data_IF_958593568417
#
_entry.id   IF_958593568417
#
_cell.length_a   1.000
_cell.length_b   1.000
_cell.length_c   1.000
_cell.angle_alpha   90.00
_cell.angle_beta   90.00
_cell.angle_gamma   90.00
#
_symmetry.space_group_name_H-M   'P 1'
#
loop_
_entity.id
_entity.type
_entity.pdbx_description
1 polymer ?
#
# COMPACT_ATOMS: atom_id res chain seq x y z
N UNK A 1 -39.04 -2.05 13.31
CA UNK A 1 -37.36 -2.48 13.64
C UNK A 1 -36.38 -2.51 12.04
N UNK A 2 -35.72 -1.78 11.76
CA UNK A 2 -35.07 -1.28 10.15
C UNK A 2 -34.52 -2.15 10.10
N UNK A 3 -34.88 -3.23 9.35
CA UNK A 3 -34.27 -4.83 8.74
C UNK A 3 -32.72 -4.38 8.31
N UNK A 4 -32.01 -4.87 8.96
CA UNK A 4 -30.43 -4.70 9.25
C UNK A 4 -30.29 -6.47 7.35
N UNK A 5 -29.55 -4.98 6.52
CA UNK A 5 -29.86 -5.72 5.16
C UNK A 5 -28.17 -6.91 5.60
N UNK A 6 -28.29 -7.93 5.78
CA UNK A 6 -27.55 -9.01 6.06
C UNK A 6 -26.79 -9.52 5.05
N UNK A 7 -27.77 -9.45 3.51
CA UNK A 7 -27.24 -9.44 2.13
C UNK A 7 -25.95 -8.68 1.81
N UNK A 8 -25.79 -7.46 2.09
CA UNK A 8 -24.75 -6.27 2.42
C UNK A 8 -23.81 -6.61 2.98
N UNK A 9 -23.78 -7.31 4.14
CA UNK A 9 -22.87 -7.54 5.31
C UNK A 9 -21.91 -8.61 4.68
N UNK A 10 -22.93 -9.94 4.09
CA UNK A 10 -22.32 -11.14 3.59
C UNK A 10 -21.77 -11.02 2.53
N UNK A 11 -21.95 -9.99 2.02
CA UNK A 11 -21.39 -9.13 0.45
C UNK A 11 -19.68 -8.99 0.88
N UNK A 12 -19.90 -8.18 1.93
CA UNK A 12 -18.52 -7.70 2.38
C UNK A 12 -17.13 -8.85 3.15
N UNK A 13 -18.56 -9.40 3.73
CA UNK A 13 -17.82 -10.73 4.53
C UNK A 13 -16.79 -11.78 3.26
N UNK A 14 -17.47 -11.95 2.42
CA UNK A 14 -17.47 -12.60 1.05
C UNK A 14 -15.59 -11.81 0.36
N UNK A 15 -15.69 -10.07 0.13
CA UNK A 15 -14.54 -9.48 0.24
C UNK A 15 -13.54 -10.00 0.83
N UNK A 16 -13.53 -10.02 2.02
CA UNK A 16 -12.47 -10.58 3.02
C UNK A 16 -11.90 -11.62 2.97
N UNK A 17 -13.31 -12.52 2.86
CA UNK A 17 -12.36 -14.02 2.18
C UNK A 17 -11.67 -14.24 1.12
N UNK A 18 -12.13 -13.15 -0.24
CA UNK A 18 -11.10 -13.28 -0.84
C UNK A 18 -9.50 -12.27 -0.88
N UNK A 19 -9.49 -11.65 -0.24
CA UNK A 19 -7.89 -11.24 0.55
C UNK A 19 -7.16 -12.07 1.49
N UNK A 20 -7.79 -12.56 2.31
CA UNK A 20 -7.70 -13.85 2.52
C UNK A 20 -6.80 -14.61 2.29
N UNK A 21 -8.08 -15.40 1.51
CA UNK A 21 -7.22 -16.46 0.55
C UNK A 21 -6.31 -15.77 -0.77
N UNK A 22 -6.14 -14.59 -0.88
CA UNK A 22 -5.01 -14.42 -1.56
C UNK A 22 -3.77 -14.13 -0.81
N UNK A 23 -3.96 -13.90 0.30
CA UNK A 23 -2.62 -13.99 1.32
C UNK A 23 -2.07 -15.30 1.54
N UNK A 24 -2.89 -16.30 1.77
CA UNK A 24 -2.66 -17.64 2.07
C UNK A 24 -2.13 -18.38 1.03
N UNK A 25 -2.90 -18.41 0.06
CA UNK A 25 -2.82 -19.30 -1.45
C UNK A 25 -3.13 -18.46 -2.87
N UNK A 26 -1.41 -17.28 -2.62
CA UNK A 26 -1.47 -16.37 -3.87
C UNK A 26 -1.45 -17.73 -4.91
N UNK A 27 -1.49 -18.25 -5.15
CA UNK A 27 -1.09 -19.24 -6.39
C UNK A 27 -2.13 -19.86 -7.63
N UNK A 28 -2.89 -19.93 -6.03
CA UNK A 28 -4.75 -20.47 -6.55
C UNK A 28 -5.21 -19.03 -7.13
N UNK A 29 -5.54 -18.23 -6.00
CA UNK A 29 -6.38 -16.84 -6.22
C UNK A 29 -5.66 -15.90 -6.48
N UNK A 30 -4.75 -15.79 -7.58
CA UNK A 30 -4.28 -14.68 -7.99
C UNK A 30 -4.54 -13.37 -7.79
N UNK A 31 -6.23 -13.36 -7.99
CA UNK A 31 -7.17 -12.01 -8.32
C UNK A 31 -7.51 -11.81 -6.73
N UNK A 32 -7.52 -12.38 -5.70
CA UNK A 32 -8.37 -12.42 -4.39
C UNK A 32 -7.94 -10.68 -3.64
N UNK A 33 -7.30 -10.05 -4.45
CA UNK A 33 -7.07 -8.43 -4.19
C UNK A 33 -8.26 -7.47 -4.71
N UNK A 34 -8.84 -7.84 -5.45
CA UNK A 34 -9.91 -7.31 -5.86
C UNK A 34 -10.89 -6.83 -4.67
N UNK A 35 -10.98 -8.31 -3.82
CA UNK A 35 -11.81 -8.33 -3.08
C UNK A 35 -11.63 -6.89 -2.02
N UNK A 36 -10.49 -6.86 -2.21
CA UNK A 36 -10.22 -5.00 -1.38
C UNK A 36 -11.40 -3.84 -2.21
N UNK A 37 -11.34 -3.57 -3.53
CA UNK A 37 -12.22 -2.90 -3.98
C UNK A 37 -13.61 -2.88 -4.00
N UNK A 38 -13.79 -4.13 -3.94
CA UNK A 38 -15.37 -4.45 -3.48
C UNK A 38 -15.88 -4.17 -2.27
N UNK A 39 -14.88 -4.79 -1.50
CA UNK A 39 -15.19 -4.30 -0.16
C UNK A 39 -15.64 -2.87 0.40
N UNK A 40 -14.32 -1.82 -0.16
CA UNK A 40 -14.26 -0.07 -0.35
C UNK A 40 -15.67 0.34 -0.95
N UNK A 41 -15.97 -0.29 -2.15
CA UNK A 41 -17.23 -0.16 -3.28
C UNK A 41 -18.40 -0.38 -1.83
N UNK A 42 -18.38 -1.52 -1.96
CA UNK A 42 -19.84 -1.48 -0.70
C UNK A 42 -19.76 -0.59 0.64
N UNK A 43 -19.25 -0.90 1.22
CA UNK A 43 -18.84 0.05 2.48
C UNK A 43 -19.29 1.80 1.88
N UNK A 44 -18.61 2.57 1.25
CA UNK A 44 -19.06 3.42 0.34
C UNK A 44 -20.66 3.55 -0.12
N UNK A 45 -21.10 2.28 -0.96
CA UNK A 45 -22.69 2.65 -0.76
C UNK A 45 -23.62 2.53 0.15
N UNK A 46 -23.04 1.53 1.16
CA UNK A 46 -24.01 1.65 2.19
C UNK A 46 -23.89 3.16 3.24
N UNK A 47 -22.93 3.62 3.37
CA UNK A 47 -22.74 5.03 3.91
C UNK A 47 -23.65 6.20 3.54
N UNK A 48 -23.81 5.78 1.91
CA UNK A 48 -24.46 6.94 0.60
C UNK A 48 -25.72 6.60 1.34
N UNK A 49 -26.01 5.65 1.37
CA UNK A 49 -27.95 4.85 1.83
C UNK A 49 -28.31 5.15 2.75
N UNK A 50 -27.45 5.71 3.58
CA UNK A 50 -27.29 5.92 5.34
C UNK A 50 -28.37 7.18 5.39
N UNK A 51 -27.10 7.78 4.55
CA UNK A 51 -27.00 9.74 4.53
C UNK A 51 -28.10 9.76 3.53
N UNK A 52 -28.66 9.27 2.26
CA UNK A 52 -29.73 9.35 2.09
C UNK A 52 -31.36 9.24 2.69
N UNK A 53 -31.08 8.45 3.35
CA UNK A 53 -32.61 7.92 4.15
C UNK A 53 -32.35 8.99 5.40
N UNK A 54 -31.86 10.04 5.38
CA UNK A 54 -32.11 11.20 6.58
C UNK A 54 -32.30 12.39 5.61
N UNK A 55 -33.75 12.78 5.31
CA UNK A 55 -34.11 14.01 4.47
C UNK A 55 -33.77 15.24 4.98
N UNK A 56 -33.10 15.56 6.28
CA UNK A 56 -32.64 16.22 7.18
C UNK A 56 -31.11 16.28 7.64
N UNK A 57 -30.50 16.76 7.34
CA UNK A 57 -28.74 16.31 7.31
C UNK A 57 -28.71 17.15 8.44
N UNK A 58 -29.17 17.03 9.78
CA UNK A 58 -28.54 17.97 10.86
C UNK A 58 -27.74 17.76 11.52
N UNK A 59 -27.10 18.49 12.48
CA UNK A 59 -25.66 18.35 13.20
C UNK A 59 -25.77 17.01 14.02
N UNK A 60 -26.98 17.23 14.56
CA UNK A 60 -27.42 15.37 15.54
C UNK A 60 -27.34 14.13 14.70
N UNK A 61 -27.90 14.42 13.54
CA UNK A 61 -27.62 13.60 12.71
C UNK A 61 -26.31 12.86 12.11
N UNK A 62 -25.46 13.57 11.81
CA UNK A 62 -24.15 13.44 11.96
C UNK A 62 -23.49 13.35 12.85
N UNK A 63 -23.41 13.78 13.83
CA UNK A 63 -22.34 13.39 15.13
C UNK A 63 -23.22 11.89 15.36
N UNK A 64 -24.76 11.45 15.42
CA UNK A 64 -25.40 10.60 15.37
C UNK A 64 -24.66 9.41 14.96
N UNK A 65 -24.06 9.44 13.62
CA UNK A 65 -23.93 8.97 12.63
C UNK A 65 -22.32 8.27 13.07
N UNK A 66 -21.39 9.57 13.41
CA UNK A 66 -19.83 9.09 13.76
C UNK A 66 -20.17 8.10 15.04
N UNK A 67 -20.77 8.49 16.15
CA UNK A 67 -20.87 7.78 17.45
C UNK A 67 -21.03 6.44 17.38
N UNK A 68 -21.90 6.09 16.24
CA UNK A 68 -22.58 4.57 16.49
C UNK A 68 -21.38 3.90 15.43
N UNK A 69 -20.99 4.36 14.83
CA UNK A 69 -19.50 4.16 13.85
C UNK A 69 -18.36 3.60 14.53
N UNK A 70 -17.96 4.85 15.71
CA UNK A 70 -16.77 4.80 16.90
C UNK A 70 -17.18 3.72 17.73
N UNK A 71 -18.05 3.82 18.48
CA UNK A 71 -18.58 2.75 19.17
C UNK A 71 -18.46 1.35 18.73
N UNK A 72 -18.37 1.27 17.77
CA UNK A 72 -18.41 -0.23 17.06
C UNK A 72 -17.60 -0.58 16.80
N UNK A 73 -16.67 0.19 16.23
CA UNK A 73 -15.30 0.04 15.40
C UNK A 73 -13.82 0.44 16.19
N UNK A 74 -13.82 1.78 17.06
CA UNK A 74 -12.46 1.58 17.83
C UNK A 74 -12.44 0.90 19.02
N UNK A 75 -13.08 0.41 19.53
CA UNK A 75 -12.52 -0.60 21.17
C UNK A 75 -12.12 -1.79 20.44
N UNK A 76 -12.57 -2.65 19.38
CA UNK A 76 -12.03 -3.88 19.49
C UNK A 76 -10.56 -3.50 18.09
N UNK A 77 -10.88 -2.27 17.31
CA UNK A 77 -9.33 -1.98 16.90
C UNK A 77 -8.06 -1.35 17.57
N UNK A 78 -8.43 -0.70 18.84
CA UNK A 78 -7.08 -0.41 19.99
C UNK A 78 -7.21 -1.77 20.83
N UNK A 79 -8.34 -2.77 20.78
CA UNK A 79 -7.46 -3.54 21.75
C UNK A 79 -6.65 -4.88 20.18
N UNK A 80 -7.03 -4.88 19.03
CA UNK A 80 -6.23 -5.65 18.16
C UNK A 80 -4.45 -4.51 18.44
N UNK A 81 -4.35 -3.53 18.59
CA UNK A 81 -2.98 -2.75 18.28
C UNK A 81 -2.96 -2.98 19.78
N UNK A 82 -3.07 -3.12 20.96
CA UNK A 82 -2.43 -3.22 22.79
C UNK A 82 -2.15 -4.87 22.22
N UNK A 83 -2.69 -6.10 21.51
CA UNK A 83 -2.28 -7.41 21.63
C UNK A 83 -1.46 -7.43 20.64
N UNK A 84 -1.26 -6.79 19.91
CA UNK A 84 0.18 -6.79 18.98
C UNK A 84 0.93 -5.92 19.74
N UNK A 85 1.15 -4.61 20.32
CA UNK A 85 1.93 -4.70 21.55
C UNK A 85 2.81 -5.51 22.25
N UNK A 86 1.80 -6.26 22.82
CA UNK A 86 1.80 -6.75 24.24
C UNK A 86 2.61 -8.37 23.50
N UNK A 87 2.04 -8.66 22.11
CA UNK A 87 3.40 -9.51 21.63
C UNK A 87 4.70 -9.75 20.95
N UNK A 88 4.63 -8.08 20.60
CA UNK A 88 6.01 -7.75 20.35
C UNK A 88 7.03 -7.65 21.70
N UNK A 89 6.39 -6.98 22.46
CA UNK A 89 6.94 -6.60 23.55
C UNK A 89 7.31 -7.76 24.45
N UNK A 90 6.57 -9.29 24.68
CA UNK A 90 6.17 -10.44 25.18
C UNK A 90 7.09 -11.75 24.38
N UNK A 91 6.51 -11.58 23.53
CA UNK A 91 7.03 -12.41 22.41
C UNK A 91 7.83 -12.76 21.22
N UNK A 92 8.28 -11.65 21.13
CA UNK A 92 9.23 -11.23 20.38
C UNK A 92 10.58 -10.77 20.09
N UNK A 93 11.68 -10.96 19.17
CA UNK A 93 13.43 -10.59 19.51
C UNK A 93 12.73 -9.16 19.44
N UNK A 94 13.98 -8.37 20.25
CA UNK A 94 14.19 -6.92 20.11
C UNK A 94 14.07 -6.32 18.80
N UNK A 95 14.53 -7.04 18.15
CA UNK A 95 14.95 -6.21 16.60
C UNK A 95 13.68 -6.01 15.63
N UNK A 96 12.50 -6.38 16.30
CA UNK A 96 11.25 -6.56 15.93
C UNK A 96 10.82 -4.99 16.02
N UNK A 97 11.09 -4.83 17.41
CA UNK A 97 10.46 -3.27 18.18
C UNK A 97 10.97 -2.01 17.26
N UNK A 98 12.04 -1.66 16.93
CA UNK A 98 12.05 -0.59 16.06
C UNK A 98 11.03 -0.53 14.87
N UNK A 99 11.38 -1.35 13.80
CA UNK A 99 10.71 -1.58 12.98
C UNK A 99 8.63 -1.28 12.88
N UNK A 100 8.68 -2.09 14.60
CA UNK A 100 7.48 -1.84 14.31
C UNK A 100 6.85 -0.70 15.44
N UNK A 101 7.25 -0.25 16.33
CA UNK A 101 7.24 0.92 16.72
C UNK A 101 6.48 1.91 15.85
N UNK A 102 7.58 2.56 14.65
CA UNK A 102 7.37 3.59 13.78
C UNK A 102 5.69 2.84 12.98
N UNK A 103 5.06 2.10 12.76
CA UNK A 103 4.05 1.45 12.34
C UNK A 103 3.15 1.45 13.35
N UNK A 104 2.85 1.11 14.42
CA UNK A 104 1.82 1.33 15.49
C UNK A 104 1.99 2.86 16.00
N UNK A 105 2.58 3.75 16.12
CA UNK A 105 2.65 5.11 15.94
C UNK A 105 0.92 5.68 14.64
N UNK A 106 1.53 5.09 13.16
CA UNK A 106 0.66 4.99 12.47
C UNK A 106 -0.69 4.88 12.36
N UNK A 107 -0.47 3.47 13.01
CA UNK A 107 -1.82 2.59 13.37
C UNK A 107 -2.93 3.07 14.37
N UNK A 108 -2.80 3.78 15.14
CA UNK A 108 -2.79 4.19 16.61
C UNK A 108 -3.43 5.72 16.24
N UNK A 109 -2.65 6.78 15.41
CA UNK A 109 -3.34 8.15 14.46
C UNK A 109 -4.37 7.96 12.79
N UNK A 110 -4.72 6.87 13.24
CA UNK A 110 -5.44 6.13 11.72
C UNK A 110 -4.62 6.49 10.70
N UNK A 111 -3.41 6.31 10.26
CA UNK A 111 -2.79 6.56 8.99
C UNK A 111 -2.11 5.74 8.50
N UNK A 112 -2.10 4.55 8.93
CA UNK A 112 -1.02 3.49 8.22
C UNK A 112 -0.89 3.68 6.69
N UNK A 113 -2.34 3.59 6.26
CA UNK A 113 -2.35 3.88 4.89
C UNK A 113 -0.66 4.92 3.96
N UNK A 114 -0.35 5.68 4.81
CA UNK A 114 0.24 6.44 4.10
C UNK A 114 2.19 6.01 4.45
N UNK A 115 2.56 4.29 4.38
CA UNK A 115 3.54 3.81 4.63
C UNK A 115 4.49 4.35 3.42
N UNK A 116 5.09 5.59 4.00
CA UNK A 116 6.70 5.71 2.62
C UNK A 116 7.50 4.91 2.92
N UNK A 117 7.85 3.71 2.26
CA UNK A 117 8.65 2.69 1.72
C UNK A 117 10.00 3.58 1.20
N UNK A 118 11.04 3.20 2.17
CA UNK A 118 12.05 4.06 1.90
C UNK A 118 13.14 2.79 1.40
N UNK A 119 14.52 2.71 0.56
CA UNK A 119 15.32 1.98 0.38
C UNK A 119 15.94 1.20 0.98
N UNK A 120 16.51 1.91 2.77
CA UNK A 120 16.14 1.57 3.91
C UNK A 120 15.61 0.30 4.79
N UNK A 121 14.15 0.72 3.96
CA UNK A 121 13.34 -0.14 4.53
C UNK A 121 13.18 -1.74 4.30
N UNK A 122 13.59 -1.62 2.69
CA UNK A 122 13.28 -2.64 2.02
C UNK A 122 14.94 -3.34 2.19
N UNK A 123 15.36 -2.69 2.24
CA UNK A 123 17.14 -3.68 2.65
C UNK A 123 17.24 -4.02 4.49
N UNK A 124 16.70 -2.94 4.95
CA UNK A 124 15.91 -4.22 6.51
C UNK A 124 15.32 -5.24 6.66
N UNK A 125 14.04 -5.14 5.49
CA UNK A 125 12.91 -6.37 5.61
C UNK A 125 13.94 -7.34 4.93
N UNK A 126 15.13 -7.65 3.96
CA UNK A 126 15.53 -8.96 3.21
C UNK A 126 16.88 -8.93 4.26
N UNK A 127 16.98 -7.89 5.15
CA UNK A 127 18.29 -8.85 6.32
C UNK A 127 18.27 -9.55 7.34
N UNK A 128 16.80 -8.88 8.41
CA UNK A 128 16.32 -8.92 9.32
C UNK A 128 15.47 -9.93 9.33
N UNK A 129 14.56 -9.81 8.17
CA UNK A 129 13.03 -11.01 7.66
C UNK A 129 11.85 -10.19 8.99
N UNK A 130 12.23 -8.94 9.36
CA UNK A 130 11.50 -8.45 11.07
C UNK A 130 10.08 -8.26 9.79
N UNK A 131 9.20 -8.62 9.97
CA UNK A 131 7.60 -8.21 8.95
C UNK A 131 6.92 -7.03 10.02
N UNK A 132 6.26 -6.03 9.37
CA UNK A 132 5.94 -4.85 10.02
C UNK A 132 4.04 -5.91 10.17
N UNK A 133 4.22 -6.17 11.45
CA UNK A 133 2.71 -6.40 12.07
C UNK A 133 1.25 -5.88 12.06
N UNK A 134 1.76 -4.43 11.52
CA UNK A 134 0.46 -3.57 11.66
C UNK A 134 0.27 -3.54 10.10
N UNK A 135 1.33 -3.90 9.06
CA UNK A 135 0.77 -3.45 8.01
C UNK A 135 -1.05 -4.00 7.72
N UNK A 136 -1.61 -4.77 8.21
CA UNK A 136 -2.64 -5.18 8.15
C UNK A 136 -3.74 -3.90 8.32
N UNK A 137 -3.71 -2.98 9.25
CA UNK A 137 -4.24 -2.06 9.91
C UNK A 137 -4.64 -0.89 8.68
N UNK A 138 -3.83 -0.68 7.12
CA UNK A 138 -4.14 0.40 6.41
C UNK A 138 -5.51 0.15 6.10
N UNK A 139 -5.95 -1.13 5.54
CA UNK A 139 -7.87 -1.31 5.24
C UNK A 139 -8.54 -0.39 5.95
N UNK A 140 -8.21 -0.88 7.65
CA UNK A 140 -9.43 -0.15 8.44
C UNK A 140 -9.11 1.36 8.77
N UNK A 141 -7.43 1.92 8.51
CA UNK A 141 -7.72 3.38 8.42
C UNK A 141 -8.21 3.81 7.54
N UNK A 142 -7.83 3.46 6.41
CA UNK A 142 -8.77 4.20 4.87
C UNK A 142 -10.62 4.05 5.24
N UNK A 143 -10.77 2.95 5.85
CA UNK A 143 -12.56 2.60 6.13
C UNK A 143 -12.76 3.99 6.97
N UNK A 144 -11.97 4.30 8.08
CA UNK A 144 -12.19 5.19 8.88
C UNK A 144 -12.02 6.30 8.80
N UNK A 145 -10.78 6.73 7.64
CA UNK A 145 -10.99 8.19 7.19
C UNK A 145 -11.94 8.31 6.10
N UNK A 146 -12.32 7.93 5.26
CA UNK A 146 -13.97 7.49 4.41
C UNK A 146 -14.99 8.07 5.19
N UNK A 147 -15.36 7.15 6.42
CA UNK A 147 -16.33 7.69 7.76
C UNK A 147 -16.57 8.92 7.92
N UNK A 148 -15.16 9.35 7.82
CA UNK A 148 -15.20 11.08 8.34
C UNK A 148 -15.36 11.67 7.06
N UNK A 149 -15.11 11.44 5.91
CA UNK A 149 -14.56 12.32 4.45
C UNK A 149 -16.44 11.89 3.80
N UNK A 150 -17.16 11.23 4.06
CA UNK A 150 -18.28 10.74 3.54
C UNK A 150 -19.34 11.80 3.78
N UNK A 151 -19.83 12.25 4.60
CA UNK A 151 -20.95 13.58 5.35
C UNK A 151 -20.49 14.29 5.19
N UNK A 152 -19.49 14.71 5.22
CA UNK A 152 -18.55 16.37 4.83
C UNK A 152 -18.90 16.32 3.44
N UNK A 153 -18.46 15.69 2.42
CA UNK A 153 -18.83 15.44 0.51
C UNK A 153 -20.03 15.62 0.81
N UNK A 154 -21.02 14.98 1.65
CA UNK A 154 -22.56 15.13 1.56
C UNK A 154 -23.26 16.57 1.58
N UNK A 155 -22.82 16.95 2.99
CA UNK A 155 -23.10 18.45 3.52
C UNK A 155 -22.57 19.64 2.36
N UNK A 156 -21.12 19.45 1.65
CA UNK A 156 -20.82 20.02 0.73
C UNK A 156 -21.29 20.42 -0.75
N UNK A 157 -21.88 19.00 -1.04
CA UNK A 157 -22.77 18.41 -2.32
C UNK A 157 -24.34 19.24 -2.17
N UNK A 158 -25.09 19.08 -0.19
CA UNK A 158 -26.09 20.16 -0.23
C UNK A 158 -25.94 21.10 -0.34
N UNK A 159 -25.16 22.27 -0.16
CA UNK A 159 -24.37 23.24 -0.05
C UNK A 159 -24.35 23.69 -1.16
N UNK A 160 -23.86 23.27 -2.57
CA UNK A 160 -23.22 23.56 -3.64
C UNK A 160 -25.01 23.64 -4.49
N UNK A 161 -24.86 24.72 -5.16
CA UNK A 161 -25.50 25.05 -6.13
C UNK A 161 -25.63 23.78 -7.54
N UNK A 162 -26.77 23.90 -8.34
CA UNK A 162 -26.23 22.42 -9.89
C UNK A 162 -25.31 23.58 -10.44
N UNK A 163 -24.97 24.31 -10.64
CA UNK A 163 -23.71 25.17 -11.15
C UNK A 163 -22.43 24.79 -11.02
N UNK A 164 -22.41 24.69 -9.49
CA UNK A 164 -20.78 24.79 -8.90
C UNK A 164 -20.69 23.01 -8.99
N UNK A 165 -22.12 22.61 -9.26
CA UNK A 165 -21.44 21.17 -9.08
C UNK A 165 -21.12 20.27 -10.47
N UNK A 166 -21.73 20.94 -11.83
CA UNK A 166 -21.51 20.88 -12.91
C UNK A 166 -20.04 21.42 -13.38
N UNK A 167 -19.36 22.59 -12.70
CA UNK A 167 -18.54 23.13 -12.93
C UNK A 167 -17.44 21.83 -12.20
N UNK A 168 -17.73 21.54 -10.94
CA UNK A 168 -16.95 21.05 -10.48
C UNK A 168 -16.25 19.84 -11.39
N UNK A 169 -17.67 18.76 -11.17
CA UNK A 169 -17.54 17.44 -11.90
C UNK A 169 -16.70 18.00 -13.49
N UNK A 170 -16.83 18.91 -14.37
CA UNK A 170 -16.62 19.26 -15.40
C UNK A 170 -14.85 19.36 -15.20
N UNK A 171 -14.40 20.18 -14.43
CA UNK A 171 -12.97 20.20 -13.89
C UNK A 171 -12.22 18.77 -13.29
N UNK A 172 -13.14 18.13 -12.42
CA UNK A 172 -12.08 16.89 -12.18
C UNK A 172 -12.19 15.79 -13.42
N UNK A 173 -13.24 15.71 -14.38
CA UNK A 173 -12.52 15.50 -15.75
C UNK A 173 -11.85 15.39 -16.23
N UNK A 174 -11.69 16.87 -16.37
CA UNK A 174 -10.37 17.50 -17.14
C UNK A 174 -9.33 17.11 -16.40
N UNK A 175 -9.00 17.06 -15.58
CA UNK A 175 -7.50 17.06 -14.61
C UNK A 175 -7.22 15.31 -14.85
N UNK A 176 -8.46 14.56 -14.83
CA UNK A 176 -8.55 12.89 -14.95
C UNK A 176 -7.91 12.71 -16.65
N UNK A 177 -8.49 13.53 -17.75
CA UNK A 177 -7.89 13.40 -19.07
C UNK A 177 -6.76 13.91 -19.31
N UNK A 178 -6.35 14.91 -18.45
CA UNK A 178 -4.82 15.60 -18.43
C UNK A 178 -3.55 14.83 -17.99
N UNK A 179 -4.52 13.51 -17.08
CA UNK A 179 -3.35 13.01 -16.04
C UNK A 179 -3.46 11.89 -17.17
N UNK A 180 -4.34 11.41 -17.79
CA UNK A 180 -4.49 10.47 -18.79
C UNK A 180 -3.44 11.04 -20.15
N UNK A 181 -3.41 11.23 -20.47
CA UNK A 181 -2.59 11.90 -21.95
C UNK A 181 -1.26 12.03 -21.51
N UNK A 182 -1.04 12.89 -20.39
CA UNK A 182 0.62 12.65 -19.76
C UNK A 182 0.92 11.52 -19.54
N UNK A 183 0.48 10.17 -19.09
CA UNK A 183 0.43 8.98 -18.61
C UNK A 183 0.94 8.34 -20.29
N UNK A 184 0.29 8.53 -21.55
CA UNK A 184 0.46 8.33 -22.56
C UNK A 184 1.79 8.92 -23.21
N UNK A 185 1.79 9.81 -22.97
CA UNK A 185 2.93 10.57 -23.99
C UNK A 185 4.34 10.05 -23.09
N UNK A 186 4.29 10.14 -21.85
CA UNK A 186 5.67 9.51 -20.76
C UNK A 186 5.54 7.65 -21.38
N UNK A 187 4.68 7.41 -21.92
CA UNK A 187 4.88 5.76 -22.11
C UNK A 187 5.48 6.21 -23.39
N UNK A 188 5.21 6.85 -24.37
CA UNK A 188 5.49 6.69 -25.86
C UNK A 188 6.84 7.62 -26.27
N UNK A 189 7.71 8.20 -25.17
CA UNK A 189 8.64 8.49 -25.23
C UNK A 189 9.45 7.47 -24.52
N UNK A 190 9.20 6.61 -23.60
CA UNK A 190 10.13 6.02 -22.91
C UNK A 190 10.29 4.82 -24.72
N UNK A 191 9.01 4.56 -25.25
CA UNK A 191 9.51 3.62 -26.53
C UNK A 191 10.17 3.63 -27.33
N UNK A 192 10.01 5.06 -27.44
CA UNK A 192 10.90 5.97 -28.52
C UNK A 192 12.32 5.82 -28.74
N UNK A 193 12.74 6.05 -27.14
CA UNK A 193 14.12 6.00 -26.69
C UNK A 193 14.45 4.40 -26.96
N UNK A 194 13.84 3.46 -26.51
CA UNK A 194 14.44 2.08 -26.87
C UNK A 194 14.44 1.69 -28.09
N UNK A 195 13.45 2.37 -28.80
CA UNK A 195 13.90 1.98 -30.36
C UNK A 195 15.07 3.24 -30.74
N UNK A 196 15.65 4.07 -30.47
CA UNK A 196 16.60 4.72 -31.16
C UNK A 196 17.83 4.40 -30.55
N UNK A 197 17.70 3.34 -29.14
CA UNK A 197 19.40 2.67 -28.57
C UNK A 197 19.21 1.34 -29.65
N UNK A 198 18.48 0.87 -30.29
CA UNK A 198 18.71 0.06 -31.31
C UNK A 198 19.46 0.20 -32.83
N UNK A 199 19.93 1.37 -32.76
CA UNK A 199 20.86 1.52 -34.04
C UNK A 199 21.93 1.64 -33.89
N UNK A 200 22.49 0.95 -32.81
CA UNK A 200 23.58 1.12 -32.50
C UNK A 200 24.26 -0.06 -30.92
N UNK A 201 24.57 -1.01 -31.12
CA UNK A 201 25.47 -2.32 -30.45
C UNK A 201 24.07 -2.82 -29.34
N UNK A 202 23.78 -3.92 -29.63
CA UNK A 202 23.38 -5.01 -28.62
C UNK A 202 23.86 -4.88 -27.18
N UNK A 203 23.52 -3.81 -26.25
CA UNK A 203 23.56 -3.71 -25.01
C UNK A 203 22.25 -4.03 -23.85
N UNK A 204 22.16 -5.03 -23.02
CA UNK A 204 20.71 -4.80 -22.53
C UNK A 204 20.46 -3.86 -21.49
N UNK A 205 19.35 -3.19 -21.67
CA UNK A 205 18.90 -2.01 -21.27
C UNK A 205 17.89 -2.67 -20.31
N UNK A 206 18.27 -2.66 -18.85
CA UNK A 206 17.62 -2.71 -18.48
C UNK A 206 16.38 -2.08 -17.80
N UNK A 207 15.07 -2.86 -17.80
CA UNK A 207 13.75 -2.44 -17.29
C UNK A 207 14.02 -1.63 -15.87
N UNK A 208 14.12 -0.32 -15.60
CA UNK A 208 14.01 0.29 -14.46
C UNK A 208 12.67 0.49 -14.15
N UNK A 209 11.75 -0.36 -13.78
CA UNK A 209 10.54 -0.18 -13.03
C UNK A 209 10.77 -1.06 -11.79
N UNK A 210 10.93 -0.20 -10.86
CA UNK A 210 11.22 -0.74 -9.58
C UNK A 210 11.05 -1.93 -8.80
N UNK A 211 11.50 -3.29 -9.34
CA UNK A 211 11.54 -4.60 -8.25
C UNK A 211 12.62 -5.26 -9.14
N UNK A 212 13.47 -4.78 -8.21
CA UNK A 212 15.16 -5.59 -8.78
C UNK A 212 15.07 -6.68 -8.34
N UNK A 213 15.02 -7.84 -8.43
CA UNK A 213 15.29 -9.20 -8.15
C UNK A 213 16.88 -9.82 -8.39
N UNK A 214 18.08 -9.39 -8.32
CA UNK A 214 19.31 -9.47 -8.36
C UNK A 214 19.43 -11.50 -8.46
N UNK A 215 19.60 -12.12 -9.75
CA UNK A 215 19.74 -13.62 -9.68
C UNK A 215 21.11 -13.70 -9.58
N UNK A 216 20.85 -14.88 -7.80
CA UNK A 216 21.91 -15.56 -7.90
C UNK A 216 22.73 -16.15 -8.94
N UNK A 217 23.60 -15.37 -9.31
CA UNK A 217 24.59 -16.39 -10.35
C UNK A 217 25.38 -17.39 -9.66
N UNK A 218 25.19 -18.65 -9.79
CA UNK A 218 25.12 -19.75 -9.52
C UNK A 218 26.86 -19.86 -10.81
N UNK A 219 27.83 -19.41 -10.30
CA UNK A 219 29.02 -19.86 -11.10
C UNK A 219 29.34 -21.39 -11.49
N UNK A 220 29.24 -21.25 -12.37
CA UNK A 220 29.18 -23.12 -13.35
C UNK A 220 30.52 -22.74 -14.02
N UNK A 221 31.03 -23.78 -13.82
CA UNK A 221 32.72 -23.91 -14.12
C UNK A 221 32.96 -24.16 -15.30
N UNK A 222 33.66 -23.03 -16.12
CA UNK A 222 34.18 -23.38 -17.48
C UNK A 222 35.30 -24.17 -17.36
N UNK A 223 35.43 -25.17 -18.12
CA UNK A 223 36.79 -25.86 -18.06
C UNK A 223 37.33 -25.08 -19.62
N UNK A 224 38.69 -24.93 -19.44
CA UNK A 224 39.42 -25.37 -20.15
C UNK A 224 41.02 -25.23 -19.93
N UNK A 225 42.28 -26.12 -19.24
CA UNK A 225 42.89 -26.47 -20.03
C UNK A 225 43.89 -25.26 -20.21
N UNK A 226 45.76 -26.25 -19.54
CA UNK A 226 47.06 -25.25 -19.78
C UNK A 226 47.45 -24.45 -18.98
N UNK A 227 48.37 -24.16 -18.24
CA UNK A 227 50.10 -24.80 -18.19
C UNK A 227 50.30 -24.66 -16.53
N UNK A 228 50.66 -25.51 -16.46
CA UNK A 228 52.64 -25.92 -15.91
C UNK A 228 53.01 -24.97 -14.64
N UNK A 229 53.19 -25.34 -13.21
CA UNK A 229 54.10 -25.61 -12.29
C UNK A 229 54.66 -24.43 -11.59
N UNK A 230 54.47 -24.53 -10.78
CA UNK A 230 55.10 -23.50 -9.86
C UNK A 230 54.27 -23.02 -7.81
N UNK A 231 54.94 -23.63 -6.89
CA UNK A 231 54.82 -23.46 -5.70
C UNK A 231 54.72 -22.32 -5.59
N UNK A 232 54.23 -22.00 -3.97
CA UNK A 232 54.11 -21.08 -2.94
C UNK A 232 53.35 -19.71 -2.62
N UNK A 233 52.85 -19.80 -1.62
CA UNK A 233 52.81 -18.60 -0.84
C UNK A 233 51.70 -17.98 -1.04
N UNK A 234 51.02 -17.26 0.44
CA UNK A 234 50.75 -16.07 0.76
C UNK A 234 49.90 -14.98 0.83
N UNK A 235 48.84 -15.18 0.86
CA UNK A 235 47.66 -14.03 1.85
C UNK A 235 47.69 -12.45 1.16
N UNK A 236 46.45 -12.15 0.70
CA UNK A 236 46.31 -10.59 1.12
C UNK A 236 44.37 -10.45 1.27
N UNK A 237 44.49 -10.04 2.42
CA UNK A 237 43.24 -9.14 2.72
C UNK A 237 43.48 -7.65 2.59
N UNK A 238 42.05 -7.42 1.48
CA UNK A 238 42.30 -5.93 0.93
C UNK A 238 40.95 -5.89 1.03
N UNK A 239 40.32 -5.00 2.50
CA UNK A 239 40.01 -3.78 3.31
C UNK A 239 39.71 -3.09 2.09
N UNK A 240 38.20 -3.16 1.35
CA UNK A 240 36.81 -1.83 1.07
C UNK A 240 36.99 -1.24 2.01
N UNK A 241 37.17 0.74 1.53
CA UNK A 241 36.96 1.86 1.94
C UNK A 241 35.67 1.78 1.91
N UNK A 242 35.26 2.52 3.53
CA UNK A 242 34.22 3.04 3.17
C UNK A 242 34.66 4.49 3.23
N UNK A 243 33.45 5.42 2.00
CA UNK A 243 33.37 6.31 1.67
C UNK A 243 31.87 6.93 1.76
N UNK A 244 31.82 7.72 3.45
CA UNK A 244 30.63 8.67 3.20
C UNK A 244 30.83 9.69 2.51
N UNK A 245 30.02 9.84 1.87
CA UNK A 245 30.10 11.30 2.02
C UNK A 245 28.74 11.79 1.97
N UNK A 246 27.74 12.59 2.34
CA UNK A 246 26.47 13.45 2.89
C UNK A 246 27.06 14.47 2.12
N UNK A 247 25.21 15.42 1.10
CA UNK A 247 24.73 16.13 1.45
C UNK A 247 25.49 17.27 0.27
N UNK A 248 24.45 17.81 -0.63
CA UNK A 248 24.17 19.39 -0.77
C UNK A 248 23.46 19.82 -1.56
N UNK A 249 21.88 20.30 -1.08
CA UNK A 249 21.17 20.90 -1.97
C UNK A 249 19.77 19.86 -2.56
#
# INVERSE_FOLDING_TARGET
MSEKRQDIQGLRGWAIIMVVLFHFFPRYFPNGYVGVDVFFVISGFLIAMVLLKNDQLNLSAIVMFYYKRIKRILPLYYLVIVSILLTILLLLPPYYEEANIRSSWRAIILISNFKKKNIDDDYKDMLIGAEDLFTHTWSLCVEMQWYLLVPIIFVAQRLLTTWQKTFFTGKSIQILINKSITSLVKSADVTNEMESDHGGKTGKVAWKVGYTYEPYEIMAGSGDLLDGRGNGGVTSFRRLHLSHHLLRL
#
